data_IF_756177014400
#
_entry.id   IF_756177014400
#
_cell.length_a   1.000
_cell.length_b   1.000
_cell.length_c   1.000
_cell.angle_alpha   90.00
_cell.angle_beta   90.00
_cell.angle_gamma   90.00
#
_symmetry.space_group_name_H-M   'P 1'
#
loop_
_entity.id
_entity.type
_entity.pdbx_description
1 polymer ?
#
# COMPACT_ATOMS: atom_id res chain seq x y z
N UNK A 1 -9.63 11.30 -70.73
CA UNK A 1 -9.01 10.60 -69.52
C UNK A 1 -7.87 10.64 -69.03
N UNK A 2 -7.60 12.13 -68.83
CA UNK A 2 -6.43 12.78 -68.04
C UNK A 2 -6.92 13.41 -66.75
N UNK A 3 -8.39 13.98 -66.77
CA UNK A 3 -8.76 14.65 -65.30
C UNK A 3 -8.97 14.04 -64.48
N UNK A 4 -9.07 12.51 -64.10
CA UNK A 4 -9.56 11.80 -63.13
C UNK A 4 -8.50 11.63 -62.34
N UNK A 5 -7.07 11.50 -62.92
CA UNK A 5 -5.51 11.31 -62.29
C UNK A 5 -5.21 12.53 -61.49
N UNK A 6 -5.98 13.80 -61.70
CA UNK A 6 -5.29 14.93 -60.92
C UNK A 6 -6.17 15.39 -59.75
N UNK A 7 -7.50 14.59 -59.72
CA UNK A 7 -7.48 14.59 -57.91
C UNK A 7 -7.21 13.65 -57.17
N UNK A 8 -7.26 12.67 -57.47
CA UNK A 8 -6.57 11.83 -56.82
C UNK A 8 -5.17 12.44 -55.83
N UNK A 9 -4.38 12.89 -56.74
CA UNK A 9 -2.96 13.48 -56.01
C UNK A 9 -3.08 14.47 -54.73
N UNK A 10 -4.16 15.32 -55.07
CA UNK A 10 -4.52 16.20 -54.02
C UNK A 10 -4.94 15.91 -52.68
N UNK A 11 -6.17 14.12 -52.59
CA UNK A 11 -6.35 13.83 -51.55
C UNK A 11 -5.42 12.73 -50.81
N UNK A 12 -3.73 12.65 -51.70
CA UNK A 12 -3.09 11.48 -50.92
C UNK A 12 -2.31 12.78 -50.03
N UNK A 13 -2.39 14.01 -50.24
CA UNK A 13 -1.02 15.08 -49.78
C UNK A 13 -1.33 15.86 -48.98
N UNK A 14 -2.75 15.28 -48.32
CA UNK A 14 -3.71 15.75 -47.18
C UNK A 14 -3.63 14.74 -46.54
N UNK A 15 -3.97 13.73 -46.87
CA UNK A 15 -3.71 12.47 -45.28
C UNK A 15 -2.39 12.68 -45.23
N UNK A 16 -1.60 12.49 -45.85
CA UNK A 16 -0.17 12.27 -45.06
C UNK A 16 0.49 13.43 -44.19
N UNK A 17 -0.15 14.41 -43.78
CA UNK A 17 0.39 15.71 -43.55
C UNK A 17 -0.37 15.43 -42.17
N UNK A 18 -1.76 14.99 -41.98
CA UNK A 18 -2.24 14.62 -40.55
C UNK A 18 -1.86 13.38 -40.11
N UNK A 19 -1.19 12.48 -40.60
CA UNK A 19 -0.40 11.25 -40.62
C UNK A 19 0.81 11.49 -39.49
N UNK A 20 1.29 12.29 -39.91
CA UNK A 20 2.87 13.10 -39.23
C UNK A 20 2.55 13.91 -38.07
N UNK A 21 1.55 14.41 -37.56
CA UNK A 21 1.39 15.14 -36.16
C UNK A 21 1.31 14.09 -35.24
N UNK A 22 0.83 13.07 -35.61
CA UNK A 22 0.09 12.06 -34.27
C UNK A 22 1.30 11.27 -33.27
N UNK A 23 2.57 10.89 -34.31
CA UNK A 23 4.00 10.34 -33.70
C UNK A 23 4.72 11.03 -32.54
N UNK A 24 4.68 12.17 -32.80
CA UNK A 24 5.46 13.23 -31.78
C UNK A 24 5.38 13.32 -30.58
N UNK A 25 3.46 12.68 -29.68
CA UNK A 25 3.54 12.87 -28.48
C UNK A 25 3.83 11.54 -27.63
N UNK A 26 4.73 10.47 -28.35
CA UNK A 26 5.04 9.36 -27.48
C UNK A 26 6.37 9.40 -27.12
N UNK A 27 7.29 10.26 -27.15
CA UNK A 27 8.77 10.75 -26.48
C UNK A 27 8.84 11.58 -25.34
N UNK A 28 7.82 11.44 -24.48
CA UNK A 28 8.33 11.93 -22.76
C UNK A 28 9.18 10.97 -22.36
N UNK A 29 10.59 11.49 -21.84
CA UNK A 29 10.94 10.42 -20.91
C UNK A 29 11.20 10.98 -19.99
N UNK A 30 10.04 10.85 -19.00
CA UNK A 30 9.60 11.00 -17.97
C UNK A 30 8.92 9.95 -17.19
N UNK A 31 9.38 9.09 -16.90
CA UNK A 31 9.14 8.35 -16.08
C UNK A 31 9.40 8.55 -14.51
N UNK A 32 8.89 10.09 -14.03
CA UNK A 32 8.98 9.81 -13.09
C UNK A 32 7.81 8.82 -12.21
N UNK A 33 9.31 7.96 -11.57
CA UNK A 33 9.01 7.36 -10.21
C UNK A 33 8.28 8.48 -9.43
N UNK A 34 7.00 8.48 -9.35
CA UNK A 34 6.23 9.81 -8.27
C UNK A 34 6.70 8.51 -7.26
N UNK A 35 7.21 9.12 -6.13
CA UNK A 35 7.44 8.45 -5.15
C UNK A 35 5.48 8.64 -4.63
N UNK A 36 5.06 7.38 -4.00
CA UNK A 36 3.88 7.85 -3.90
C UNK A 36 3.98 7.89 -2.54
N UNK A 37 4.63 9.17 -2.15
CA UNK A 37 4.37 9.91 -1.09
C UNK A 37 3.35 10.84 -0.89
N UNK A 38 2.28 10.30 -0.66
CA UNK A 38 0.70 10.46 -0.54
C UNK A 38 0.80 11.98 0.62
N UNK A 39 1.22 12.92 0.04
CA UNK A 39 1.24 14.34 0.56
C UNK A 39 -0.74 14.32 0.13
N UNK A 40 -1.29 13.45 0.48
CA UNK A 40 -3.00 13.43 0.58
C UNK A 40 -3.09 14.00 2.07
N UNK A 41 -3.92 14.75 2.36
CA UNK A 41 -4.88 14.94 3.57
C UNK A 41 -6.05 13.49 3.99
N UNK A 42 -5.57 12.80 3.80
CA UNK A 42 -5.89 11.35 3.69
C UNK A 42 -5.18 10.96 5.30
N UNK A 43 -5.77 10.07 6.08
CA UNK A 43 -5.36 9.63 7.72
C UNK A 43 -4.36 8.92 6.87
N UNK A 44 -3.66 8.30 7.67
CA UNK A 44 -2.60 7.23 7.67
C UNK A 44 -3.13 6.08 8.42
N UNK A 45 -3.01 4.80 7.21
CA UNK A 45 -3.11 3.73 7.83
C UNK A 45 -2.32 3.16 8.19
N UNK A 46 -2.59 2.75 9.97
CA UNK A 46 -2.00 2.14 10.81
C UNK A 46 -2.16 0.49 10.92
N UNK A 47 -1.55 -0.68 10.71
CA UNK A 47 -1.92 -2.02 11.39
C UNK A 47 -1.21 -2.45 12.16
N UNK A 48 -2.36 -3.02 12.97
CA UNK A 48 -1.97 -3.53 14.45
C UNK A 48 -1.96 -4.85 14.90
N UNK A 49 -1.00 -5.36 14.54
CA UNK A 49 -1.27 -7.02 14.99
C UNK A 49 -1.24 -7.37 16.13
N UNK A 50 -2.42 -7.89 16.62
CA UNK A 50 -2.36 -9.01 17.85
C UNK A 50 -2.71 -10.04 18.05
N UNK A 51 -2.35 -10.68 19.25
CA UNK A 51 -2.20 -12.02 19.43
C UNK A 51 -3.78 -12.50 19.59
N UNK A 52 -4.77 -11.66 19.40
CA UNK A 52 -6.28 -12.09 19.21
C UNK A 52 -6.57 -12.80 18.06
N UNK A 53 -7.51 -13.64 19.11
CA UNK A 53 -8.16 -15.47 18.10
C UNK A 53 -7.27 -16.70 18.31
N UNK A 54 -6.47 -16.69 19.37
CA UNK A 54 -5.59 -17.61 19.84
C UNK A 54 -6.61 -18.58 20.77
N UNK A 55 -7.81 -18.17 21.02
CA UNK A 55 -8.55 -18.64 21.77
C UNK A 55 -8.02 -18.84 23.41
N UNK A 56 -7.02 -18.09 23.77
CA UNK A 56 -6.40 -18.35 25.61
C UNK A 56 -6.90 -16.72 25.66
N UNK A 57 -6.98 -17.07 27.00
CA UNK A 57 -7.49 -16.02 27.86
C UNK A 57 -6.73 -14.84 27.63
N UNK A 58 -5.15 -15.10 28.24
CA UNK A 58 -4.27 -14.53 28.59
C UNK A 58 -4.16 -12.90 27.22
N UNK A 59 -4.53 -14.25 25.83
CA UNK A 59 -3.75 -13.25 24.26
C UNK A 59 -5.22 -12.47 24.15
N UNK A 60 -6.61 -12.76 24.40
CA UNK A 60 -7.18 -12.54 24.09
C UNK A 60 -7.24 -10.59 25.15
N UNK A 61 -6.97 -11.01 25.95
CA UNK A 61 -6.38 -9.93 27.40
C UNK A 61 -5.65 -9.04 26.50
N UNK A 62 -4.56 -9.67 26.25
CA UNK A 62 -3.50 -8.90 25.63
C UNK A 62 -3.67 -8.15 24.58
N UNK A 63 -4.26 -8.85 23.42
CA UNK A 63 -4.97 -8.02 22.04
C UNK A 63 -5.83 -6.76 22.19
N UNK A 64 -6.74 -6.93 23.43
CA UNK A 64 -7.90 -6.14 23.75
C UNK A 64 -7.07 -4.78 24.65
N UNK A 65 -6.05 -5.15 25.25
CA UNK A 65 -4.99 -3.99 26.19
C UNK A 65 -4.52 -2.89 25.23
N UNK A 66 -4.16 -3.90 24.10
CA UNK A 66 -3.00 -3.25 23.62
C UNK A 66 -3.54 -2.28 22.17
N UNK A 67 -5.23 -2.69 22.05
CA UNK A 67 -6.01 -2.25 20.85
C UNK A 67 -6.42 -0.72 21.74
N UNK A 68 -6.48 -1.06 23.38
CA UNK A 68 -7.37 0.38 24.09
C UNK A 68 -5.98 1.30 24.01
N UNK A 69 -4.95 0.65 24.50
CA UNK A 69 -3.61 1.80 24.53
C UNK A 69 -3.65 2.74 23.17
N UNK A 70 -3.25 1.70 22.50
CA UNK A 70 -3.08 2.29 20.59
C UNK A 70 -4.04 3.65 20.39
N UNK A 71 -5.38 2.87 20.49
CA UNK A 71 -6.88 3.91 20.79
C UNK A 71 -6.26 5.37 21.69
N UNK A 72 -6.22 5.18 22.77
CA UNK A 72 -5.55 6.07 23.76
C UNK A 72 -4.71 6.82 23.47
N UNK A 73 -3.58 6.31 23.02
CA UNK A 73 -2.43 7.30 21.93
C UNK A 73 -2.95 8.09 21.14
N UNK A 74 -3.67 7.41 20.04
CA UNK A 74 -4.40 8.48 19.06
C UNK A 74 -5.06 9.41 19.53
N UNK A 75 -5.43 9.33 20.07
CA UNK A 75 -6.15 10.54 21.07
C UNK A 75 -5.54 12.28 21.18
N UNK A 76 -4.17 11.70 22.18
CA UNK A 76 -3.28 12.64 22.42
C UNK A 76 -2.43 13.41 20.74
N UNK A 77 -2.61 12.64 19.67
CA UNK A 77 -2.24 13.13 18.46
C UNK A 77 -2.74 14.50 17.83
N UNK A 78 -1.95 15.53 17.71
CA UNK A 78 -2.51 17.00 16.87
C UNK A 78 -1.96 16.62 16.03
N UNK A 79 -2.76 17.28 14.67
CA UNK A 79 -2.68 17.51 12.98
C UNK A 79 -1.96 15.89 12.31
N UNK A 80 -2.23 15.05 12.86
CA UNK A 80 -2.38 13.82 12.11
C UNK A 80 -3.54 12.87 12.81
N UNK A 81 -3.73 12.33 11.16
CA UNK A 81 -5.59 11.42 11.26
C UNK A 81 -4.36 10.09 11.23
N UNK A 82 -5.30 9.17 11.98
CA UNK A 82 -4.72 8.11 11.74
C UNK A 82 -5.96 6.67 11.77
N UNK A 83 -5.72 5.76 10.33
CA UNK A 83 -6.93 5.11 10.77
C UNK A 83 -6.46 3.96 10.94
N UNK A 84 -6.81 3.21 12.39
CA UNK A 84 -5.82 2.06 13.10
C UNK A 84 -7.14 0.91 12.54
N UNK A 85 -6.16 -0.24 12.10
CA UNK A 85 -6.84 -1.33 12.00
C UNK A 85 -5.89 -2.43 12.26
N UNK A 86 -6.95 -2.97 13.19
CA UNK A 86 -6.36 -4.41 14.11
C UNK A 86 -6.53 -6.06 13.31
N UNK A 87 -5.74 -6.21 13.42
CA UNK A 87 -5.21 -7.63 12.88
C UNK A 87 -5.12 -8.82 14.15
N UNK A 88 -5.62 -9.85 13.71
CA UNK A 88 -5.37 -11.07 14.57
C UNK A 88 -4.77 -12.05 13.99
N UNK A 89 -3.63 -12.19 15.11
CA UNK A 89 -2.74 -13.20 14.61
C UNK A 89 -3.00 -14.52 15.26
N UNK A 90 -3.82 -14.86 16.37
CA UNK A 90 -3.70 -16.19 17.04
C UNK A 90 -2.45 -16.77 17.42
N UNK A 91 -1.88 -15.89 18.10
CA UNK A 91 -0.88 -16.31 18.53
C UNK A 91 0.35 -17.18 17.49
N UNK A 92 -0.01 -16.68 16.16
CA UNK A 92 0.78 -17.86 15.24
C UNK A 92 1.82 -17.46 14.03
N UNK A 93 2.99 -17.68 13.78
CA UNK A 93 3.81 -17.19 12.78
C UNK A 93 3.13 -16.91 11.50
N UNK A 94 2.43 -18.11 10.87
CA UNK A 94 1.90 -18.10 9.92
C UNK A 94 0.64 -17.09 9.49
N UNK A 95 0.04 -16.77 10.60
CA UNK A 95 -0.98 -15.69 10.84
C UNK A 95 -0.59 -14.47 10.91
N UNK A 96 0.41 -13.98 11.43
CA UNK A 96 1.02 -13.33 11.43
C UNK A 96 1.53 -12.63 10.08
N UNK A 97 2.06 -13.56 9.49
CA UNK A 97 2.96 -13.34 8.12
C UNK A 97 1.99 -13.23 7.08
N UNK A 98 0.45 -13.77 7.00
CA UNK A 98 -0.68 -13.73 6.24
C UNK A 98 -0.98 -12.38 6.47
N UNK A 99 -1.68 -11.90 8.42
CA UNK A 99 -2.22 -10.65 8.50
C UNK A 99 -1.33 -9.61 7.66
N UNK A 100 0.17 -9.53 8.25
CA UNK A 100 0.96 -8.46 7.52
C UNK A 100 0.62 -8.12 6.23
N UNK A 101 0.71 -9.61 5.25
CA UNK A 101 0.69 -9.26 4.24
C UNK A 101 -0.85 -8.13 3.61
N UNK A 102 -1.97 -9.14 4.22
CA UNK A 102 -2.99 -8.79 3.99
C UNK A 102 -3.11 -7.03 4.56
N UNK A 103 -2.49 -6.69 5.68
CA UNK A 103 -2.54 -5.07 5.90
C UNK A 103 -1.71 -4.41 5.20
N UNK A 104 -0.94 -4.73 4.29
CA UNK A 104 -0.20 -4.47 2.95
C UNK A 104 -0.68 -4.00 2.08
N UNK A 105 -1.65 -5.15 1.74
CA UNK A 105 -2.42 -5.34 0.25
C UNK A 105 -3.64 -4.04 0.84
N UNK A 106 -4.13 -3.99 2.10
CA UNK A 106 -5.22 -3.01 2.33
C UNK A 106 -4.32 -1.04 2.30
N UNK A 107 -3.49 -1.02 1.75
CA UNK A 107 -2.62 0.33 2.38
C UNK A 107 -2.46 0.33 3.54
N UNK A 108 -1.82 -0.21 4.67
CA UNK A 108 -0.97 0.05 5.31
C UNK A 108 0.32 0.61 5.61
N UNK A 109 0.50 1.70 6.04
CA UNK A 109 1.77 2.63 5.77
C UNK A 109 2.90 2.05 7.05
N UNK A 110 2.12 1.56 7.88
CA UNK A 110 3.19 1.49 9.10
C UNK A 110 2.43 -0.15 9.75
N UNK A 111 3.28 -0.85 10.64
CA UNK A 111 2.30 -2.22 10.90
C UNK A 111 2.83 -2.05 12.69
N UNK A 112 2.09 -2.17 13.52
CA UNK A 112 2.66 -2.11 14.89
C UNK A 112 2.63 -3.34 15.79
N UNK A 113 3.37 -4.05 16.17
CA UNK A 113 3.22 -5.49 16.41
C UNK A 113 4.36 -6.33 15.69
N UNK A 114 3.74 -7.48 15.62
CA UNK A 114 3.57 -8.40 16.90
C UNK A 114 4.20 -8.63 17.70
N UNK A 115 3.56 -9.06 18.66
CA UNK A 115 4.15 -9.34 20.28
C UNK A 115 4.88 -10.39 20.54
N UNK A 116 5.01 -11.75 19.66
CA UNK A 116 5.89 -12.77 19.99
C UNK A 116 7.03 -12.72 18.74
N UNK A 117 7.89 -12.83 19.29
CA UNK A 117 9.22 -13.00 18.32
C UNK A 117 8.97 -13.83 17.45
N UNK A 118 8.52 -14.77 17.23
CA UNK A 118 8.50 -15.96 16.03
C UNK A 118 7.55 -15.24 14.93
N UNK A 119 6.28 -14.67 15.68
CA UNK A 119 5.37 -13.69 14.77
C UNK A 119 6.13 -12.43 14.18
N UNK A 120 7.00 -11.61 14.98
CA UNK A 120 7.60 -10.50 14.45
C UNK A 120 8.16 -11.02 13.36
N UNK A 121 9.61 -12.10 13.57
CA UNK A 121 10.50 -12.09 12.43
C UNK A 121 9.30 -13.04 11.02
N UNK A 122 8.34 -13.72 11.18
CA UNK A 122 7.25 -14.30 10.03
C UNK A 122 6.51 -12.88 9.30
N UNK A 123 6.42 -12.02 10.14
CA UNK A 123 5.55 -11.00 9.85
C UNK A 123 6.55 -10.17 9.01
N UNK A 124 7.83 -10.16 9.18
CA UNK A 124 8.94 -9.12 9.04
C UNK A 124 9.23 -9.45 7.43
N UNK A 125 9.97 -10.91 7.28
CA UNK A 125 10.02 -11.14 6.26
C UNK A 125 9.10 -11.18 5.37
N UNK A 126 7.36 -12.00 5.84
CA UNK A 126 6.39 -11.56 4.93
C UNK A 126 6.11 -10.41 4.17
N UNK A 127 6.48 -9.20 4.35
CA UNK A 127 6.46 -7.91 3.95
C UNK A 127 7.84 -7.15 3.59
N UNK A 128 8.55 -8.15 3.61
CA UNK A 128 10.05 -7.25 3.56
C UNK A 128 10.07 -6.37 2.40
N UNK A 129 9.75 -7.11 1.14
CA UNK A 129 9.63 -6.35 -0.25
C UNK A 129 8.69 -5.26 -0.67
N UNK A 130 7.70 -4.79 0.78
CA UNK A 130 6.77 -3.55 0.58
C UNK A 130 7.57 -2.26 0.90
N UNK A 131 8.21 -2.21 1.58
CA UNK A 131 8.75 -0.91 2.20
C UNK A 131 8.22 -0.19 3.58
N UNK A 132 7.23 -1.37 3.85
CA UNK A 132 6.19 -1.33 4.92
C UNK A 132 7.17 -1.18 6.36
N UNK A 133 7.07 -0.07 7.39
CA UNK A 133 7.98 -0.59 8.63
C UNK A 133 6.99 -1.49 9.33
N UNK A 134 7.90 -2.25 10.05
CA UNK A 134 7.23 -3.42 11.15
C UNK A 134 7.92 -2.80 12.34
N UNK A 135 7.30 -2.76 13.27
CA UNK A 135 7.74 -1.85 14.54
C UNK A 135 6.96 -3.12 15.80
N UNK A 136 7.72 -3.93 15.71
CA UNK A 136 7.62 -5.48 16.67
C UNK A 136 7.54 -4.75 18.43
N UNK A 137 6.83 -5.50 19.05
CA UNK A 137 6.55 -5.09 20.22
C UNK A 137 7.69 -6.45 20.94
N UNK A 138 8.14 -7.45 20.39
CA UNK A 138 9.12 -8.44 20.81
C UNK A 138 10.29 -7.45 21.06
N UNK A 139 11.17 -7.68 21.87
CA UNK A 139 12.57 -7.23 21.93
C UNK A 139 13.90 -8.27 22.10
N UNK A 140 12.95 -9.66 21.25
CA UNK A 140 14.16 -10.32 21.44
C UNK A 140 13.91 -11.20 20.03
#
# INVERSE_FOLDING_TARGET
MLSVLRRARKSLGRLAIVAATAVLAACVPGGGLSPSGGSGSGAIQVALLVPGGSGQASDELLAKSLENAARLAMGDLRNVQIDLRVYNTAGSPSQAAAQAQKAVAEGAQVILGPVFAQEANAAGVAVAASGVNVLSFSNN
#
